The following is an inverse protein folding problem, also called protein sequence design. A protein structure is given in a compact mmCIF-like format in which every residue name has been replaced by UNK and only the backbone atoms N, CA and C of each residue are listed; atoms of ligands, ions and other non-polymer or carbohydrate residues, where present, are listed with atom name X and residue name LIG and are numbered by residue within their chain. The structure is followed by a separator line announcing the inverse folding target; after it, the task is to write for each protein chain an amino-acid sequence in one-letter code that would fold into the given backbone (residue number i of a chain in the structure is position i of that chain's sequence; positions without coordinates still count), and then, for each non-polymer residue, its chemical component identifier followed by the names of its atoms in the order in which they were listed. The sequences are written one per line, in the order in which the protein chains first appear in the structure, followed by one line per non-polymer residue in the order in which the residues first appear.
data_IF_334333533976
#
_entry.id   IF_334333533976
#
_cell.length_a   1.000
_cell.length_b   1.000
_cell.length_c   1.000
_cell.angle_alpha   90.00
_cell.angle_beta   90.00
_cell.angle_gamma   90.00
#
_symmetry.space_group_name_H-M   'P 1'
#
loop_
_entity.id
_entity.type
_entity.pdbx_description
1 polymer ?
#
# COMPACT_ATOMS: atom_id res chain seq x y z
N UNK A 1 16.95 -2.92 32.87
CA UNK A 1 16.86 -4.32 31.64
C UNK A 1 15.99 -3.82 30.39
N UNK A 2 16.28 -3.66 29.33
CA UNK A 2 15.34 -2.73 28.21
C UNK A 2 14.50 -3.35 28.26
N UNK A 3 13.25 -2.62 27.83
CA UNK A 3 12.11 -3.35 27.37
C UNK A 3 12.25 -3.34 25.67
N UNK A 4 12.08 -4.42 25.29
CA UNK A 4 12.30 -4.44 23.83
C UNK A 4 11.47 -4.14 23.38
N UNK A 5 10.77 -3.10 22.64
CA UNK A 5 10.18 -2.75 21.79
C UNK A 5 10.06 -3.25 20.78
N UNK A 6 9.29 -4.28 20.78
CA UNK A 6 8.83 -5.14 19.27
C UNK A 6 8.26 -4.23 18.78
N UNK A 7 8.74 -3.22 17.39
CA UNK A 7 8.44 -2.29 16.53
C UNK A 7 7.47 -3.41 15.60
N UNK A 8 6.38 -3.05 16.08
CA UNK A 8 5.11 -3.72 15.04
C UNK A 8 5.35 -3.25 13.85
N UNK A 9 5.85 -4.19 12.94
CA UNK A 9 6.07 -3.66 11.43
C UNK A 9 4.79 -3.25 10.79
N UNK A 10 4.41 -2.17 10.44
CA UNK A 10 3.30 -1.96 9.84
C UNK A 10 3.43 -1.74 8.48
N UNK A 11 2.61 -2.38 7.61
CA UNK A 11 2.51 -3.02 6.12
C UNK A 11 1.45 -1.94 5.94
N UNK A 12 1.28 -0.97 4.66
CA UNK A 12 0.94 0.16 3.90
C UNK A 12 0.73 -0.54 2.94
N UNK A 13 -0.50 -1.51 1.78
CA UNK A 13 -0.66 -1.33 0.90
C UNK A 13 -1.69 -0.24 -0.17
N UNK A 14 -1.02 -0.03 -0.95
CA UNK A 14 -1.23 1.38 -1.93
C UNK A 14 -2.04 0.35 -3.09
N UNK A 15 -3.59 0.30 -3.29
CA UNK A 15 -3.95 -0.05 -4.46
C UNK A 15 -4.09 1.20 -5.25
N UNK A 16 -3.90 0.88 -6.85
CA UNK A 16 -3.87 2.15 -7.45
C UNK A 16 -2.68 2.68 -7.25
N UNK A 17 -1.25 2.00 -6.94
CA UNK A 17 0.02 2.44 -6.93
C UNK A 17 0.17 2.96 -7.76
N UNK A 18 0.22 2.91 -9.22
CA UNK A 18 0.37 3.34 -10.32
C UNK A 18 -0.43 4.80 -10.93
N UNK A 19 -1.33 4.84 -10.52
CA UNK A 19 -2.26 6.02 -10.44
C UNK A 19 -1.87 7.29 -10.65
N UNK A 20 -1.96 8.55 -10.58
CA UNK A 20 -1.43 9.86 -10.36
C UNK A 20 -0.95 10.17 -9.05
N UNK A 21 -2.19 9.68 -8.02
CA UNK A 21 -2.31 9.81 -6.78
C UNK A 21 -1.42 8.92 -5.89
N UNK A 22 -0.91 7.68 -6.62
CA UNK A 22 -0.63 6.59 -6.21
C UNK A 22 0.84 6.65 -6.73
N UNK A 23 1.13 7.36 -7.21
CA UNK A 23 2.79 7.86 -7.66
C UNK A 23 2.98 9.20 -6.98
N UNK A 24 2.76 10.02 -6.49
CA UNK A 24 2.78 11.42 -5.80
C UNK A 24 2.82 10.39 -3.99
N UNK A 25 2.36 9.40 -3.63
CA UNK A 25 1.98 9.15 -2.48
C UNK A 25 3.63 8.35 -2.21
N UNK A 26 4.13 7.40 -3.39
CA UNK A 26 5.51 6.81 -3.65
C UNK A 26 6.31 7.78 -3.52
N UNK A 27 6.17 9.10 -4.38
CA UNK A 27 7.58 9.73 -4.18
C UNK A 27 7.60 10.42 -3.08
N UNK A 28 6.66 10.99 -2.08
CA UNK A 28 6.82 11.60 -0.57
C UNK A 28 7.59 10.44 0.30
N UNK A 29 6.61 8.83 0.49
CA UNK A 29 7.64 8.35 0.84
C UNK A 29 9.08 7.52 0.66
N UNK A 30 8.91 7.65 -0.43
CA UNK A 30 10.48 7.31 -0.39
C UNK A 30 11.82 8.29 -1.38
N UNK A 31 11.05 9.48 -1.19
CA UNK A 31 12.34 10.81 -1.67
C UNK A 31 11.87 11.94 -0.51
N UNK A 32 10.88 12.48 0.17
CA UNK A 32 10.84 13.05 0.65
C UNK A 32 10.96 12.59 2.46
N UNK A 33 11.07 11.85 2.67
CA UNK A 33 11.20 10.94 4.22
C UNK A 33 9.89 11.18 4.51
N UNK A 34 8.84 10.89 3.59
CA UNK A 34 7.39 10.78 4.73
C UNK A 34 7.17 9.62 5.38
N UNK A 35 8.44 7.92 5.32
CA UNK A 35 7.80 6.77 5.84
C UNK A 35 8.02 6.98 7.41
N UNK A 36 7.42 6.54 8.13
CA UNK A 36 7.26 6.41 9.72
C UNK A 36 8.50 5.23 9.92
N UNK A 37 9.01 5.12 11.11
CA UNK A 37 10.22 4.23 11.55
C UNK A 37 8.99 2.96 11.49
N UNK A 38 9.62 1.88 10.67
CA UNK A 38 8.74 0.39 11.03
C UNK A 38 7.91 0.13 10.28
N UNK A 39 7.43 0.85 8.97
CA UNK A 39 6.86 1.23 7.86
C UNK A 39 7.34 0.34 6.30
N UNK A 40 6.44 -0.71 5.85
CA UNK A 40 6.95 -1.17 4.99
C UNK A 40 5.69 -0.91 3.64
N UNK A 41 6.10 -0.12 2.65
CA UNK A 41 5.09 0.45 1.62
C UNK A 41 5.37 -0.85 0.32
N UNK A 42 3.73 -1.01 0.04
CA UNK A 42 3.89 -1.65 -1.06
C UNK A 42 2.66 -1.23 -2.16
N UNK A 43 3.17 -0.89 -3.30
CA UNK A 43 2.56 -0.36 -4.37
C UNK A 43 1.62 -1.22 -5.41
N UNK A 44 0.78 -1.35 -5.43
CA UNK A 44 -0.12 -2.06 -6.39
C UNK A 44 -0.41 -1.85 -7.78
N UNK A 45 -0.48 -2.42 -8.89
CA UNK A 45 -1.19 -1.95 -10.00
C UNK A 45 -2.34 -2.83 -10.36
N UNK A 46 -3.14 -2.81 -11.39
CA UNK A 46 -4.19 -3.41 -11.66
C UNK A 46 -3.21 -5.34 -12.47
N UNK A 47 -2.24 -5.09 -12.82
CA UNK A 47 -1.76 -5.99 -13.28
C UNK A 47 -1.27 -7.11 -12.03
N UNK A 48 -1.20 -6.64 -10.74
CA UNK A 48 -1.15 -7.73 -9.78
C UNK A 48 -2.70 -8.48 -8.72
N UNK A 49 -3.17 -7.82 -8.95
CA UNK A 49 -4.90 -7.44 -8.68
C UNK A 49 -6.34 -6.89 -9.38
N UNK A 50 -6.89 -7.78 -9.60
CA UNK A 50 -8.49 -7.18 -10.05
C UNK A 50 -9.23 -6.88 -8.78
N UNK A 51 -9.75 -5.73 -8.45
CA UNK A 51 -10.31 -5.63 -7.66
C UNK A 51 -11.53 -5.07 -7.80
N UNK A 52 -12.15 -5.22 -8.89
CA UNK A 52 -13.80 -5.21 -9.02
C UNK A 52 -14.15 -6.67 -8.83
N UNK A 53 -15.08 -6.22 -7.49
CA UNK A 53 -16.00 -7.42 -7.25
C UNK A 53 -16.25 -8.46 -8.41
N UNK A 54 -16.02 -9.76 -8.05
CA UNK A 54 -16.86 -10.71 -9.03
C UNK A 54 -18.32 -9.89 -9.45
N UNK A 55 -18.53 -10.44 -10.71
CA UNK A 55 -19.89 -10.08 -11.12
C UNK A 55 -20.66 -11.22 -10.75
N UNK A 56 -21.38 -10.84 -9.65
CA UNK A 56 -22.78 -11.52 -8.89
C UNK A 56 -24.21 -11.89 -10.23
N UNK A 57 -23.95 -13.20 -10.75
CA UNK A 57 -24.36 -13.62 -11.84
C UNK A 57 -25.31 -12.56 -12.60
N UNK A 58 -24.77 -12.61 -14.12
CA UNK A 58 -26.16 -12.10 -14.70
C UNK A 58 -27.76 -12.22 -14.72
N UNK A 59 -28.52 -11.22 -14.19
CA UNK A 59 -30.07 -12.17 -14.21
C UNK A 59 -30.11 -12.01 -15.55
N UNK A 60 -30.98 -13.07 -16.12
CA UNK A 60 -31.49 -13.26 -17.55
C UNK A 60 -32.09 -11.97 -17.25
#
# INVERSE_FOLDING_TARGET
WGAVHSSLRMRVVVTGGSGLVGKAIEHVVKEEGGAKEGEEWIFLSSKDADLIPPVSHPRD
#
